data_IF_064084452443
#
_entry.id   IF_064084452443
#
_cell.length_a   1.000
_cell.length_b   1.000
_cell.length_c   1.000
_cell.angle_alpha   90.00
_cell.angle_beta   90.00
_cell.angle_gamma   90.00
#
_symmetry.space_group_name_H-M   'P 1'
#
loop_
_entity.id
_entity.type
_entity.pdbx_description
1 polymer ?
#
# COMPACT_ATOMS: atom_id res chain seq x y z
N UNK A 1 18.07 5.98 -13.74
CA UNK A 1 18.96 5.73 -12.63
C UNK A 1 18.87 6.18 -11.46
N UNK A 2 18.22 7.85 -10.75
CA UNK A 2 17.86 8.30 -9.39
C UNK A 2 16.38 7.34 -8.79
N UNK A 3 15.47 7.50 -9.59
CA UNK A 3 14.44 6.16 -9.25
C UNK A 3 14.95 4.45 -8.86
N UNK A 4 15.67 4.46 -9.07
CA UNK A 4 16.60 3.16 -9.20
C UNK A 4 16.52 2.97 -7.94
N UNK A 5 17.66 4.56 -7.69
CA UNK A 5 18.72 4.73 -6.14
C UNK A 5 17.66 4.43 -5.16
N UNK A 6 16.32 5.36 -5.32
CA UNK A 6 15.49 5.72 -4.07
C UNK A 6 14.96 4.10 -4.54
N UNK A 7 14.75 3.50 -4.84
CA UNK A 7 14.11 2.29 -5.15
C UNK A 7 14.92 1.20 -3.97
N UNK A 8 16.22 1.11 -4.24
CA UNK A 8 17.48 0.51 -3.53
C UNK A 8 17.91 1.34 -2.02
N UNK A 9 17.44 2.20 -1.95
CA UNK A 9 17.30 3.16 -0.55
C UNK A 9 16.13 2.64 0.11
N UNK A 10 14.77 2.62 -0.42
CA UNK A 10 13.51 1.85 0.22
C UNK A 10 14.02 0.64 0.54
N UNK A 11 14.45 -0.46 -0.43
CA UNK A 11 14.56 -2.20 0.08
C UNK A 11 15.93 -1.66 0.98
N UNK A 12 16.72 -1.00 1.17
CA UNK A 12 17.74 -1.11 1.87
C UNK A 12 17.57 -0.81 3.17
N UNK A 13 16.54 -0.09 3.73
CA UNK A 13 15.47 0.99 4.98
C UNK A 13 15.20 -0.20 5.35
N UNK A 14 14.52 -0.60 4.43
CA UNK A 14 13.68 -1.87 5.28
C UNK A 14 14.29 -2.90 5.42
N UNK A 15 15.34 -3.22 4.59
CA UNK A 15 16.56 -4.65 5.11
C UNK A 15 16.96 -4.01 6.53
N UNK A 16 17.64 -2.79 7.14
CA UNK A 16 18.14 -2.60 8.11
C UNK A 16 16.70 -2.79 9.21
N UNK A 17 15.59 -2.27 8.78
CA UNK A 17 14.51 -2.54 9.89
C UNK A 17 14.24 -3.78 10.40
N UNK A 18 14.54 -4.88 9.71
CA UNK A 18 13.91 -5.90 10.03
C UNK A 18 15.80 -6.92 10.00
N UNK A 19 16.57 -6.18 10.08
CA UNK A 19 18.02 -7.07 10.67
C UNK A 19 18.12 -7.72 11.75
N UNK A 20 17.82 -7.52 13.12
CA UNK A 20 17.31 -8.59 13.99
C UNK A 20 16.71 -10.06 13.52
N UNK A 21 16.03 -9.89 12.70
CA UNK A 21 14.77 -11.53 12.63
C UNK A 21 14.92 -12.64 11.22
N UNK A 22 16.40 -11.91 10.48
CA UNK A 22 16.85 -12.50 9.22
C UNK A 22 17.21 -14.05 9.14
N UNK A 23 17.35 -14.79 10.24
CA UNK A 23 17.54 -16.10 9.97
C UNK A 23 15.64 -17.18 10.21
N UNK A 24 15.19 -16.30 10.58
CA UNK A 24 13.65 -16.82 10.82
C UNK A 24 12.64 -16.54 9.38
N UNK A 25 13.51 -15.45 8.54
CA UNK A 25 12.43 -14.92 7.12
C UNK A 25 12.64 -15.23 6.23
N UNK A 26 11.69 -16.53 5.51
CA UNK A 26 11.66 -17.06 4.54
C UNK A 26 12.03 -16.26 2.87
N UNK A 27 12.27 -17.04 1.92
CA UNK A 27 12.96 -16.30 0.75
C UNK A 27 11.37 -16.29 0.20
N UNK A 28 10.21 -16.12 0.28
CA UNK A 28 9.10 -16.37 -0.09
C UNK A 28 8.53 -14.62 0.89
N UNK A 29 8.14 -14.76 1.83
CA UNK A 29 8.02 -13.76 2.62
C UNK A 29 8.92 -12.37 2.18
N UNK A 30 9.99 -12.64 1.89
CA UNK A 30 10.84 -11.21 1.68
C UNK A 30 10.60 -10.50 0.34
N UNK A 31 9.84 -11.72 -0.94
CA UNK A 31 8.81 -11.32 -2.19
C UNK A 31 8.15 -10.42 -1.56
N UNK A 32 7.37 -11.15 -0.89
CA UNK A 32 5.84 -10.19 -0.94
C UNK A 32 6.11 -9.09 -0.08
N UNK A 33 6.69 -8.79 0.71
CA UNK A 33 7.22 -7.98 1.25
C UNK A 33 8.05 -6.64 0.05
N UNK A 34 8.93 -7.41 -1.00
CA UNK A 34 9.25 -6.31 -1.75
C UNK A 34 8.15 -5.79 -2.77
N UNK A 35 7.28 -6.64 -2.67
CA UNK A 35 6.46 -6.53 -4.33
C UNK A 35 5.57 -5.77 -3.53
N UNK A 36 5.05 -5.62 -2.06
CA UNK A 36 4.26 -4.33 -1.45
C UNK A 36 5.18 -3.11 -1.69
N UNK A 37 7.04 -3.31 -1.55
CA UNK A 37 7.32 -1.96 -1.37
C UNK A 37 7.01 -1.53 -3.20
N UNK A 38 7.45 -1.92 -3.82
CA UNK A 38 7.10 -1.48 -5.24
C UNK A 38 5.63 -1.43 -5.50
N UNK A 39 4.93 -1.70 -5.22
CA UNK A 39 3.64 -1.59 -5.11
C UNK A 39 3.31 0.28 -4.44
N UNK A 40 3.78 -0.04 -3.46
CA UNK A 40 3.96 2.03 -2.98
C UNK A 40 4.81 2.68 -3.98
N UNK A 41 5.97 2.04 -4.43
CA UNK A 41 6.55 2.95 -5.30
C UNK A 41 5.97 3.42 -6.25
N UNK A 42 5.41 2.47 -6.84
CA UNK A 42 4.72 2.45 -8.64
C UNK A 42 3.57 3.53 -7.97
N UNK A 43 2.60 3.37 -6.89
CA UNK A 43 1.52 4.42 -6.92
C UNK A 43 2.03 5.91 -6.50
N UNK A 44 2.99 5.96 -5.72
CA UNK A 44 3.91 7.23 -5.53
C UNK A 44 4.51 7.64 -7.03
N UNK A 45 4.88 6.87 -7.69
CA UNK A 45 5.46 7.21 -9.24
C UNK A 45 4.14 7.71 -10.25
N UNK A 46 2.97 7.35 -9.77
CA UNK A 46 2.00 7.56 -10.39
C UNK A 46 0.95 8.53 -10.16
N UNK A 47 1.42 9.13 -9.20
CA UNK A 47 0.85 10.24 -8.53
C UNK A 47 1.76 11.59 -9.06
N UNK A 48 3.10 11.76 -9.01
CA UNK A 48 4.22 12.88 -9.67
C UNK A 48 4.34 12.54 -11.17
N UNK A 49 3.87 13.76 -12.19
CA UNK A 49 4.33 13.63 -13.34
C UNK A 49 5.65 13.87 -13.16
N UNK A 50 6.31 12.81 -14.33
CA UNK A 50 7.41 13.09 -14.93
C UNK A 50 8.10 14.26 -15.23
N UNK A 51 8.98 14.67 -15.11
CA UNK A 51 9.78 16.41 -15.34
C UNK A 51 10.39 16.54 -16.88
N UNK A 52 9.18 16.18 -17.56
CA UNK A 52 9.99 16.07 -19.16
C UNK A 52 9.04 17.97 -19.96
N UNK A 53 9.95 18.50 -19.75
CA UNK A 53 10.12 19.29 -20.65
C UNK A 53 9.19 20.69 -20.38
N UNK A 54 9.13 21.85 -19.82
CA UNK A 54 9.02 22.91 -19.62
C UNK A 54 7.37 23.91 -19.71
N UNK A 55 6.88 22.23 -19.23
CA UNK A 55 5.08 22.71 -19.58
C UNK A 55 4.32 23.05 -18.61
N UNK A 56 3.77 23.24 -18.30
CA UNK A 56 2.74 23.90 -16.93
C UNK A 56 2.15 22.33 -17.19
N UNK A 57 2.22 21.10 -16.09
CA UNK A 57 1.75 19.86 -15.93
C UNK A 57 0.37 20.10 -15.36
N UNK A 58 -0.78 19.94 -15.90
CA UNK A 58 -2.15 20.28 -14.66
C UNK A 58 -1.58 18.79 -14.30
N UNK A 59 -1.69 18.64 -13.10
CA UNK A 59 -1.43 17.96 -11.80
C UNK A 59 -3.05 17.19 -12.29
N UNK A 60 -4.51 17.51 -12.29
CA UNK A 60 -5.74 17.08 -12.22
C UNK A 60 -5.60 16.14 -13.20
N UNK A 61 -5.20 16.73 -14.36
CA UNK A 61 -5.12 15.47 -15.82
C UNK A 61 -4.59 14.56 -15.88
N UNK A 62 -3.35 15.29 -15.38
CA UNK A 62 -2.16 13.96 -14.73
C UNK A 62 -2.56 12.73 -13.88
N UNK A 63 -3.41 12.94 -12.78
CA UNK A 63 -4.03 12.27 -12.20
C UNK A 63 -5.57 11.05 -12.28
N UNK A 64 -5.95 12.13 -13.39
CA UNK A 64 -7.13 11.30 -13.84
C UNK A 64 -6.94 10.14 -14.85
N UNK A 65 -5.69 10.46 -15.89
CA UNK A 65 -4.84 9.38 -16.26
C UNK A 65 -4.44 8.34 -15.86
N UNK A 66 -3.69 8.58 -14.89
CA UNK A 66 -3.66 7.48 -13.87
C UNK A 66 -4.10 6.91 -13.05
N UNK A 67 -5.42 7.36 -12.46
CA UNK A 67 -6.04 7.25 -11.60
C UNK A 67 -6.21 5.58 -10.99
N UNK A 68 -6.19 4.79 -12.24
CA UNK A 68 -6.52 3.03 -12.12
C UNK A 68 -5.00 2.57 -11.70
N UNK A 69 -4.32 3.11 -12.25
CA UNK A 69 -2.54 2.88 -11.74
C UNK A 69 -2.34 3.05 -10.72
N UNK A 70 -2.52 3.88 -9.83
CA UNK A 70 -2.20 4.52 -8.37
C UNK A 70 -3.33 3.61 -7.53
N UNK A 71 -4.24 3.86 -7.60
CA UNK A 71 -5.11 3.05 -6.66
C UNK A 71 -4.81 1.62 -6.51
N UNK A 72 -4.79 1.20 -8.05
CA UNK A 72 -4.46 -0.49 -8.23
C UNK A 72 -3.01 -0.69 -7.60
N UNK A 73 -1.92 -0.03 -7.18
CA UNK A 73 -0.81 -0.37 -7.00
C UNK A 73 -0.92 -0.38 -5.26
N UNK A 74 -1.80 0.28 -4.56
CA UNK A 74 -2.08 0.51 -3.19
C UNK A 74 -3.25 -0.40 -3.15
N UNK A 75 -4.19 -1.61 -4.14
CA UNK A 75 -4.41 -2.86 -4.12
C UNK A 75 -3.43 -3.53 -4.01
N UNK A 76 -2.53 -3.72 -4.69
CA UNK A 76 -1.66 -4.73 -4.86
C UNK A 76 -0.52 -5.16 -3.31
N UNK A 77 -0.37 -3.50 -2.70
CA UNK A 77 0.47 -3.61 -1.98
C UNK A 77 -1.01 -4.52 -0.34
N UNK A 78 -1.75 -4.04 0.02
CA UNK A 78 -2.78 -4.19 0.59
C UNK A 78 -2.60 -5.71 0.52
N UNK A 79 -3.20 -6.43 -1.07
CA UNK A 79 -2.91 -8.12 -0.98
C UNK A 79 -1.81 -8.56 -0.96
N UNK A 80 -0.12 -8.21 -0.97
CA UNK A 80 1.12 -8.87 -0.76
C UNK A 80 0.91 -8.86 1.06
N UNK A 81 0.47 -7.79 1.41
CA UNK A 81 0.79 -7.91 2.78
C UNK A 81 -0.63 -8.76 3.29
N UNK A 82 -1.87 -9.11 3.35
CA UNK A 82 -2.56 -9.74 3.59
C UNK A 82 -1.95 -11.25 3.10
N UNK A 83 -1.29 -11.38 1.98
CA UNK A 83 -0.61 -12.83 1.48
C UNK A 83 0.43 -13.44 2.48
N UNK A 84 1.20 -12.32 2.95
CA UNK A 84 1.89 -12.56 3.40
C UNK A 84 1.54 -12.90 4.88
N UNK A 85 0.27 -12.47 5.75
CA UNK A 85 0.35 -13.03 6.86
C UNK A 85 -0.53 -14.11 6.74
N UNK A 86 -1.53 -14.27 5.64
CA UNK A 86 -2.24 -16.03 5.61
C UNK A 86 -1.31 -16.70 5.26
N UNK A 87 -0.14 -16.85 4.62
CA UNK A 87 1.09 -17.72 4.30
C UNK A 87 1.83 -18.38 5.80
N UNK A 88 2.12 -16.97 6.33
CA UNK A 88 2.50 -17.52 7.98
C UNK A 88 1.62 -18.47 8.64
N UNK A 89 0.44 -19.01 8.43
CA UNK A 89 -0.74 -19.19 9.10
C UNK A 89 -1.16 -20.34 8.15
N UNK A 90 -0.76 -20.72 6.94
CA UNK A 90 -1.09 -21.88 5.74
C UNK A 90 -1.36 -23.24 6.90
N UNK A 91 -0.54 -23.43 7.63
CA UNK A 91 -0.32 -25.05 8.35
C UNK A 91 -1.39 -24.70 9.96
N UNK A 92 -1.49 -23.66 10.39
CA UNK A 92 -2.29 -23.55 11.48
C UNK A 92 -4.02 -23.06 11.07
N UNK A 93 -5.13 -23.58 11.00
CA UNK A 93 -6.22 -23.39 10.50
C UNK A 93 -7.03 -22.07 11.64
N UNK A 94 -6.54 -22.59 13.12
CA UNK A 94 -7.18 -21.85 14.10
C UNK A 94 -6.67 -20.64 13.94
N UNK A 95 -4.93 -20.74 14.02
CA UNK A 95 -4.77 -19.38 13.62
C UNK A 95 -5.07 -18.33 13.21
N UNK A 96 -5.22 -18.75 11.42
CA UNK A 96 -6.06 -18.18 10.27
C UNK A 96 -7.10 -17.51 10.44
N UNK A 97 -8.37 -18.32 11.15
CA UNK A 97 -9.67 -17.98 11.46
C UNK A 97 -9.30 -17.04 11.96
N UNK A 98 -8.79 -16.90 13.79
CA UNK A 98 -8.90 -15.80 14.19
C UNK A 98 -8.34 -14.73 13.77
N UNK A 99 -7.38 -14.87 12.46
CA UNK A 99 -6.55 -13.42 12.07
C UNK A 99 -7.81 -12.98 10.98
N UNK A 100 -8.77 -13.88 10.68
CA UNK A 100 -9.59 -13.35 9.76
C UNK A 100 -10.66 -13.04 10.45
N UNK A 101 -11.35 -13.53 11.52
CA UNK A 101 -12.61 -12.82 12.64
C UNK A 101 -11.47 -11.44 12.80
N UNK A 102 -10.08 -11.47 13.11
CA UNK A 102 -9.90 -10.08 13.58
C UNK A 102 -9.18 -9.19 12.76
N UNK A 103 -8.61 -9.37 11.42
CA UNK A 103 -8.39 -8.92 10.12
C UNK A 103 -8.69 -9.00 9.54
N UNK A 104 -9.64 -9.95 8.94
CA UNK A 104 -9.51 -10.22 7.42
C UNK A 104 -11.17 -9.37 7.12
N UNK A 105 -11.91 -8.97 8.09
CA UNK A 105 -12.62 -7.97 7.51
C UNK A 105 -12.13 -6.61 7.61
N UNK A 106 -11.33 -6.22 7.61
CA UNK A 106 -10.58 -4.85 7.82
C UNK A 106 -10.21 -4.79 6.37
N UNK A 107 -9.84 -5.59 5.50
CA UNK A 107 -9.58 -5.99 4.29
C UNK A 107 -10.28 -5.16 2.84
N UNK A 108 -11.53 -5.79 3.26
CA UNK A 108 -12.55 -5.08 2.18
C UNK A 108 -12.94 -3.68 2.63
N UNK A 109 -12.73 -3.35 4.20
CA UNK A 109 -12.93 -1.79 4.37
C UNK A 109 -11.71 -0.94 3.72
N UNK A 110 -10.41 -1.16 3.57
CA UNK A 110 -9.48 -0.65 2.83
C UNK A 110 -9.77 -0.86 1.36
N UNK A 111 -9.76 -1.82 0.85
CA UNK A 111 -10.13 -1.86 -0.71
C UNK A 111 -11.66 -2.09 -0.89
N UNK A 112 -12.55 -1.44 -0.94
CA UNK A 112 -13.58 -1.34 -1.25
C UNK A 112 -13.27 0.33 -1.82
N UNK A 113 -13.12 1.27 -1.08
CA UNK A 113 -12.69 2.50 -1.49
C UNK A 113 -11.97 3.08 -2.76
N UNK A 114 -10.73 1.89 -2.81
CA UNK A 114 -9.88 1.84 -3.66
C UNK A 114 -10.52 1.24 -4.75
N UNK A 115 -11.80 0.35 -5.04
CA UNK A 115 -11.94 -0.32 -6.07
C UNK A 115 -12.59 0.74 -6.86
N UNK A 116 -13.55 1.30 -5.80
CA UNK A 116 -15.07 2.79 -5.75
C UNK A 116 -13.84 3.73 -6.85
N UNK A 117 -12.85 4.14 -5.92
CA UNK A 117 -12.09 5.11 -6.74
C UNK A 117 -11.21 4.64 -8.10
N UNK A 118 -11.22 3.27 -8.82
CA UNK A 118 -10.87 2.69 -10.05
C UNK A 118 -11.85 2.76 -11.14
N UNK A 119 -13.19 2.68 -10.03
CA UNK A 119 -14.15 2.00 -10.97
C UNK A 119 -14.70 3.54 -11.47
N UNK A 120 -14.76 4.57 -10.14
CA UNK A 120 -15.33 5.97 -10.65
C UNK A 120 -15.00 6.73 -11.30
N UNK A 121 -15.17 7.53 -12.14
CA UNK A 121 -14.31 8.61 -12.86
C UNK A 121 -15.03 9.93 -12.42
N UNK A 122 -16.00 9.97 -11.68
CA UNK A 122 -16.66 11.23 -10.93
C UNK A 122 -15.44 12.00 -9.95
N UNK A 123 -15.53 13.16 -10.16
CA UNK A 123 -14.31 13.99 -9.25
C UNK A 123 -15.01 14.18 -8.01
N UNK A 124 -16.50 14.11 -8.03
CA UNK A 124 -16.89 14.20 -6.57
C UNK A 124 -16.84 13.18 -5.40
N UNK A 125 -16.66 11.42 -6.18
CA UNK A 125 -16.31 10.80 -5.41
C UNK A 125 -14.89 10.62 -5.09
N UNK A 126 -13.95 10.87 -5.55
CA UNK A 126 -12.58 11.18 -5.65
C UNK A 126 -12.55 12.43 -4.42
N UNK A 127 -13.32 13.28 -4.24
CA UNK A 127 -12.61 14.57 -3.51
C UNK A 127 -13.35 14.11 -2.35
N UNK A 128 -14.47 13.17 -1.95
CA UNK A 128 -14.76 12.50 -0.27
C UNK A 128 -14.28 11.58 -0.55
N UNK A 129 -14.24 10.76 -0.98
CA UNK A 129 -13.53 9.41 -0.24
C UNK A 129 -11.72 9.20 0.08
N UNK A 130 -11.05 10.49 -0.87
CA UNK A 130 -9.72 10.23 -0.44
C UNK A 130 -9.07 10.86 0.50
N UNK A 131 -10.27 12.26 1.23
CA UNK A 131 -9.80 12.64 2.62
C UNK A 131 -10.22 12.35 3.84
N UNK A 132 -11.58 11.35 3.30
CA UNK A 132 -12.49 10.50 4.27
C UNK A 132 -11.50 9.75 4.65
N UNK A 133 -10.76 9.03 3.92
CA UNK A 133 -9.46 7.62 3.81
C UNK A 133 -8.58 7.83 4.67
N UNK A 134 -7.71 9.54 4.02
CA UNK A 134 -6.83 9.47 4.73
C UNK A 134 -6.99 9.88 6.44
N UNK A 135 -8.24 10.92 6.79
CA UNK A 135 -8.98 10.78 7.97
C UNK A 135 -9.13 9.45 8.80
N UNK A 136 -9.53 7.93 7.84
CA UNK A 136 -9.81 7.05 8.99
C UNK A 136 -8.37 6.49 9.10
N UNK A 137 -7.15 6.44 8.29
CA UNK A 137 -5.94 6.38 8.77
C UNK A 137 -5.20 6.98 9.45
N UNK A 138 -5.38 7.91 9.64
CA UNK A 138 -4.66 8.76 10.39
C UNK A 138 -5.62 8.44 12.07
N UNK A 139 -6.56 8.36 11.77
CA UNK A 139 -7.34 8.12 13.60
C UNK A 139 -6.92 6.44 14.31
N UNK A 140 -6.82 5.70 12.71
CA UNK A 140 -7.15 4.23 13.28
C UNK A 140 -5.09 4.24 13.49
N UNK A 141 -4.32 4.45 13.20
CA UNK A 141 -2.68 4.70 13.40
C UNK A 141 -2.59 5.45 14.24
N UNK A 142 -3.12 6.20 14.54
CA UNK A 142 -2.68 7.18 15.78
C UNK A 142 -3.40 7.37 16.84
N UNK A 143 -4.20 6.33 16.89
CA UNK A 143 -5.05 5.96 18.23
C UNK A 143 -4.17 4.13 18.84
N UNK A 144 -3.50 3.69 17.52
CA UNK A 144 -2.74 2.29 18.63
C UNK A 144 -0.81 3.51 18.57
N UNK A 145 -0.65 3.97 18.04
CA UNK A 145 0.47 4.67 18.32
C UNK A 145 0.46 5.63 19.82
N UNK A 146 -0.77 5.80 20.43
CA UNK A 146 -0.79 6.19 22.00
C UNK A 146 -1.23 5.44 22.69
N UNK A 147 -1.35 4.46 22.30
CA UNK A 147 -1.84 3.31 23.54
C UNK A 147 -0.04 2.35 23.46
N UNK A 148 1.20 2.39 22.93
CA UNK A 148 2.29 1.89 23.17
C UNK A 148 3.26 2.96 23.72
N UNK A 149 2.88 4.31 23.73
CA UNK A 149 3.62 5.53 24.13
C UNK A 149 3.35 5.50 25.55
#
# INVERSE_FOLDING_TARGET
TAAALVFVVIVRSWWIAWEPDWINTPMWQFLLILVQLTCLFLAAKAVLPDDSEATEVDLNAHYWSQNRFVWGSLIGMIVAFAAASIFLRIGDLDSLRQWSLQFGWELPIYCIPLVVLIVSQRSIVHRLIVPAMLIAWLILNGADVMRYG
#
